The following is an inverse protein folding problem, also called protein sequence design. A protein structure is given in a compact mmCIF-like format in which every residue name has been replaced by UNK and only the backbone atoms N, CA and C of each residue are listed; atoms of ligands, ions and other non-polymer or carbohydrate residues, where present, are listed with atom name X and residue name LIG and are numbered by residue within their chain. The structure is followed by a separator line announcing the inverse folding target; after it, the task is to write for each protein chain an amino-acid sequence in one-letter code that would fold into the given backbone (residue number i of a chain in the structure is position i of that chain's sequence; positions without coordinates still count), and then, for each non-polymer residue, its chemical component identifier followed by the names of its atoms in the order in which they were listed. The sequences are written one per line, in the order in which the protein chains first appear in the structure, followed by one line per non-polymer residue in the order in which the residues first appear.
data_IF_473920848887
#
_entry.id   IF_473920848887
#
_cell.length_a   1.000
_cell.length_b   1.000
_cell.length_c   1.000
_cell.angle_alpha   90.00
_cell.angle_beta   90.00
_cell.angle_gamma   90.00
#
_symmetry.space_group_name_H-M   'P 1'
#
loop_
_entity.id
_entity.type
_entity.pdbx_description
1 polymer ?
#
# COMPACT_ATOMS: atom_id res chain seq x y z
N UNK A 1 -10.40 48.45 6.43
CA UNK A 1 -10.17 47.40 5.66
C UNK A 1 -11.23 46.52 5.62
N UNK A 2 -11.57 46.10 4.49
CA UNK A 2 -12.97 45.33 4.37
C UNK A 2 -12.28 43.84 4.97
N UNK A 3 -13.60 43.52 5.58
CA UNK A 3 -13.45 41.99 6.16
C UNK A 3 -12.95 40.98 5.47
N UNK A 4 -13.41 40.58 3.92
CA UNK A 4 -12.65 39.55 2.83
C UNK A 4 -11.04 39.77 3.12
N UNK A 5 -10.66 40.96 3.26
CA UNK A 5 -9.23 40.97 3.33
C UNK A 5 -8.98 40.38 4.50
N UNK A 6 -9.06 40.16 5.24
CA UNK A 6 -8.47 40.03 6.69
C UNK A 6 -8.84 38.26 6.40
N UNK A 7 -9.78 37.67 6.41
CA UNK A 7 -10.38 36.55 6.06
C UNK A 7 -9.34 35.49 4.91
N UNK A 8 -9.51 36.30 3.80
CA UNK A 8 -8.23 35.85 3.14
C UNK A 8 -6.58 35.58 2.95
N UNK A 9 -6.23 36.95 4.24
CA UNK A 9 -5.11 36.44 4.59
C UNK A 9 -4.60 35.55 5.75
N UNK A 10 -5.80 35.50 6.62
CA UNK A 10 -5.98 34.50 7.91
C UNK A 10 -6.34 32.95 7.24
N UNK A 11 -6.77 32.84 5.98
CA UNK A 11 -7.10 31.38 5.63
C UNK A 11 -5.39 31.21 4.64
N UNK A 12 -5.12 32.20 3.99
CA UNK A 12 -3.37 31.88 3.29
C UNK A 12 -2.47 31.86 4.59
N UNK A 13 -2.28 32.00 5.82
CA UNK A 13 -1.45 32.22 6.90
C UNK A 13 -1.94 30.97 7.18
N UNK A 14 -3.05 30.60 7.63
CA UNK A 14 -3.58 28.85 8.02
C UNK A 14 -3.10 27.78 6.88
N UNK A 15 -3.22 27.58 5.87
CA UNK A 15 -2.47 27.46 4.42
C UNK A 15 -1.44 26.88 4.23
N UNK A 16 -0.73 27.96 4.75
CA UNK A 16 1.03 27.91 4.75
C UNK A 16 1.47 27.61 5.86
N UNK A 17 1.18 27.74 7.09
CA UNK A 17 1.24 27.06 8.13
C UNK A 17 1.04 25.37 8.72
N UNK A 18 0.30 25.24 7.60
CA UNK A 18 -0.78 23.88 7.73
C UNK A 18 0.61 23.10 6.26
N UNK A 19 0.73 23.25 5.59
CA UNK A 19 1.70 22.98 4.45
C UNK A 19 3.12 23.03 4.76
N UNK A 20 3.69 24.51 5.67
CA UNK A 20 5.19 24.47 6.46
C UNK A 20 5.02 23.17 7.61
N UNK A 21 4.10 22.64 8.63
CA UNK A 21 4.19 21.64 9.11
C UNK A 21 4.26 20.57 8.48
N UNK A 22 3.56 20.44 7.45
CA UNK A 22 3.47 18.76 7.02
C UNK A 22 5.16 18.79 5.92
N UNK A 23 5.37 19.78 5.40
CA UNK A 23 6.42 19.58 4.64
C UNK A 23 8.03 19.81 4.89
N UNK A 24 7.84 20.63 6.25
CA UNK A 24 8.68 21.21 6.92
C UNK A 24 10.04 19.76 7.21
N UNK A 25 9.17 19.21 7.88
CA UNK A 25 10.27 18.10 8.30
C UNK A 25 10.68 17.08 7.13
N UNK A 26 9.76 16.80 5.87
CA UNK A 26 10.46 16.12 4.63
C UNK A 26 11.80 17.21 4.35
N UNK A 27 11.00 18.33 4.05
CA UNK A 27 12.72 19.07 3.48
C UNK A 27 14.11 19.41 4.21
N UNK A 28 13.41 19.24 5.72
CA UNK A 28 14.64 19.10 6.48
C UNK A 28 15.11 18.33 6.50
N UNK A 29 14.59 17.02 6.73
CA UNK A 29 15.68 15.31 6.04
C UNK A 29 16.15 15.24 4.80
N UNK A 30 15.40 15.64 4.39
CA UNK A 30 15.75 16.16 2.64
C UNK A 30 17.33 16.74 3.01
N UNK A 31 17.41 17.98 2.89
CA UNK A 31 18.69 19.04 3.79
C UNK A 31 20.05 18.41 3.89
N UNK A 32 19.34 17.74 5.80
CA UNK A 32 20.34 16.83 6.36
C UNK A 32 21.09 16.15 5.13
N UNK A 33 20.25 14.89 4.93
CA UNK A 33 20.88 13.66 4.17
C UNK A 33 22.07 14.36 2.98
N UNK A 34 22.30 15.78 2.67
CA UNK A 34 23.40 16.08 1.90
C UNK A 34 24.87 16.75 2.90
N UNK A 35 24.41 16.69 4.46
CA UNK A 35 25.67 17.06 5.34
C UNK A 35 26.47 15.46 5.58
N UNK A 36 27.70 16.16 5.58
CA UNK A 36 28.81 15.30 5.72
C UNK A 36 28.98 14.85 6.66
N UNK A 37 28.23 15.77 7.87
CA UNK A 37 28.76 15.27 9.48
C UNK A 37 28.10 13.93 9.80
N UNK A 38 28.33 13.26 10.99
CA UNK A 38 28.39 12.05 11.50
C UNK A 38 27.31 11.32 11.41
N UNK A 39 26.16 12.52 11.70
CA UNK A 39 24.74 12.00 11.70
C UNK A 39 24.18 13.38 10.71
N UNK A 40 23.17 12.69 10.03
CA UNK A 40 22.41 13.74 9.62
C UNK A 40 21.74 14.68 10.57
N UNK A 41 22.12 15.79 10.37
CA UNK A 41 21.43 16.97 11.14
C UNK A 41 21.51 18.30 10.43
N UNK A 42 21.09 18.82 11.12
CA UNK A 42 21.04 20.72 10.89
C UNK A 42 22.28 21.01 11.53
N UNK A 43 22.69 20.93 12.27
CA UNK A 43 23.65 21.80 13.17
C UNK A 43 24.60 20.44 14.07
N UNK A 44 25.76 20.52 13.79
CA UNK A 44 26.25 21.26 13.40
C UNK A 44 26.49 20.95 11.47
N UNK A 45 26.26 21.70 10.55
CA UNK A 45 27.02 21.43 9.23
C UNK A 45 28.19 21.78 8.76
N UNK A 46 28.47 20.84 8.72
CA UNK A 46 29.72 20.82 7.94
C UNK A 46 30.56 21.15 6.59
N UNK A 47 29.79 20.25 5.47
CA UNK A 47 29.98 20.54 4.14
C UNK A 47 28.35 19.80 3.43
N UNK A 48 28.67 20.07 2.08
CA UNK A 48 27.44 19.42 1.35
C UNK A 48 28.24 18.25 0.74
N UNK A 49 27.45 16.87 0.34
CA UNK A 49 28.32 16.18 0.33
C UNK A 49 27.63 15.01 -0.13
N UNK A 50 27.45 14.19 -1.25
CA UNK A 50 26.65 13.02 -1.25
C UNK A 50 27.23 11.67 -0.95
N UNK A 51 28.01 11.79 0.49
CA UNK A 51 29.06 10.68 0.69
C UNK A 51 27.57 9.58 1.44
N UNK A 52 26.62 10.01 1.90
CA UNK A 52 25.49 8.94 2.18
C UNK A 52 25.11 8.44 1.07
N UNK A 53 24.99 8.86 -0.15
CA UNK A 53 24.89 7.74 -1.50
C UNK A 53 25.99 7.03 -1.90
N UNK A 54 27.00 7.81 -1.69
CA UNK A 54 27.72 6.71 -2.29
C UNK A 54 28.96 5.84 -1.51
N UNK A 55 29.32 6.47 -0.36
CA UNK A 55 30.30 5.81 0.26
C UNK A 55 30.06 5.51 1.90
N UNK A 56 28.93 6.13 1.63
CA UNK A 56 28.32 5.66 3.17
C UNK A 56 29.42 5.73 4.02
N UNK A 57 29.37 4.80 5.63
CA UNK A 57 30.32 5.60 6.68
C UNK A 57 30.76 4.03 7.34
N UNK A 58 32.01 4.09 7.64
CA UNK A 58 32.59 3.18 8.75
C UNK A 58 31.98 3.29 10.32
N UNK A 59 31.08 2.58 10.99
CA UNK A 59 30.55 2.50 12.09
C UNK A 59 31.39 2.64 13.46
N UNK A 60 31.29 2.96 14.68
CA UNK A 60 31.85 2.61 15.15
C UNK A 60 32.32 1.52 16.32
N UNK A 61 31.77 0.41 15.16
CA UNK A 61 32.27 -1.23 15.35
C UNK A 61 33.16 -1.29 14.75
N UNK A 62 33.77 -0.45 13.65
CA UNK A 62 34.37 -1.10 12.51
C UNK A 62 33.80 -1.50 11.62
N UNK A 63 32.39 -1.84 11.77
CA UNK A 63 31.37 -2.08 10.39
C UNK A 63 31.50 -1.08 9.44
N UNK A 64 31.53 -1.19 8.03
CA UNK A 64 31.47 -0.59 6.61
C UNK A 64 30.12 -0.60 6.37
N UNK A 65 29.19 0.71 6.58
CA UNK A 65 28.04 0.65 6.36
C UNK A 65 27.97 1.47 5.11
N UNK A 66 27.39 0.75 4.02
CA UNK A 66 27.20 0.95 2.65
C UNK A 66 26.51 2.24 2.36
N UNK A 67 26.93 2.83 1.48
CA UNK A 67 26.03 4.59 1.01
C UNK A 67 24.56 3.76 0.55
N UNK A 68 23.89 4.39 0.11
CA UNK A 68 22.74 3.85 -0.46
C UNK A 68 22.37 3.65 -1.76
N UNK A 69 23.36 3.61 -2.95
CA UNK A 69 23.66 3.22 -4.04
C UNK A 69 24.29 1.85 -4.09
N UNK A 70 25.57 2.29 -3.04
CA UNK A 70 26.04 0.59 -3.24
C UNK A 70 25.58 -0.48 -2.18
N UNK A 71 24.75 -0.22 -1.11
CA UNK A 71 24.13 -1.23 -0.33
C UNK A 71 23.06 -2.32 -1.45
N UNK A 72 23.66 -3.27 -1.62
CA UNK A 72 23.06 -4.88 -2.28
C UNK A 72 21.40 -5.08 -1.50
N UNK A 73 21.81 -5.05 -0.21
CA UNK A 73 20.74 -5.18 0.93
C UNK A 73 19.42 -4.59 0.04
N UNK A 74 19.67 -3.11 -0.14
CA UNK A 74 18.36 -2.35 -0.52
C UNK A 74 17.75 -1.92 -2.12
N UNK A 75 18.97 -2.58 -2.61
CA UNK A 75 18.35 -2.87 -4.59
C UNK A 75 17.59 -4.00 -3.81
N UNK A 76 17.78 -5.44 -3.44
CA UNK A 76 17.51 -6.75 -3.17
C UNK A 76 16.02 -6.53 -2.42
N UNK A 77 15.87 -5.01 -1.38
CA UNK A 77 14.84 -4.78 -0.91
C UNK A 77 13.78 -3.88 -1.75
N UNK A 78 14.62 -3.34 -2.39
CA UNK A 78 13.67 -2.28 -3.41
C UNK A 78 12.71 -3.41 -4.51
N UNK A 79 13.44 -4.66 -4.75
CA UNK A 79 12.63 -5.22 -6.41
C UNK A 79 12.46 -6.22 -5.01
N UNK A 80 12.21 -6.96 -4.14
CA UNK A 80 11.27 -7.31 -3.43
C UNK A 80 9.95 -6.66 -3.09
N UNK A 81 10.05 -5.17 -2.60
CA UNK A 81 8.92 -4.44 -2.55
C UNK A 81 7.78 -4.33 -3.62
N UNK A 82 8.67 -4.22 -4.89
CA UNK A 82 8.17 -3.93 -6.17
C UNK A 82 7.14 -5.42 -6.99
N UNK A 83 7.65 -6.53 -6.34
CA UNK A 83 7.18 -7.84 -6.50
C UNK A 83 6.42 -7.95 -5.80
N UNK A 84 5.84 -7.72 -4.59
CA UNK A 84 5.29 -7.95 -3.51
C UNK A 84 4.11 -7.14 -3.53
N UNK A 85 4.61 -5.35 -4.28
CA UNK A 85 3.35 -4.17 -4.74
C UNK A 85 2.54 -4.69 -5.50
N UNK A 86 3.34 -5.28 -6.79
CA UNK A 86 2.34 -6.39 -7.93
C UNK A 86 2.02 -7.15 -7.83
N UNK A 87 2.00 -8.28 -7.10
CA UNK A 87 1.22 -9.26 -6.16
C UNK A 87 -0.01 -8.88 -5.65
N UNK A 88 0.26 -7.72 -4.54
CA UNK A 88 -0.85 -7.25 -3.83
C UNK A 88 -2.40 -6.37 -4.28
N UNK A 89 -1.39 -5.44 -5.85
CA UNK A 89 -2.02 -5.12 -6.82
C UNK A 89 -3.36 -5.99 -7.40
N UNK A 90 -2.46 -7.24 -8.05
CA UNK A 90 -2.82 -7.96 -8.39
C UNK A 90 -4.15 -8.69 -8.51
N UNK A 91 -3.98 -8.99 -6.66
CA UNK A 91 -5.00 -9.48 -5.93
C UNK A 91 -6.11 -8.85 -5.45
N UNK A 92 -5.64 -7.82 -5.04
CA UNK A 92 -6.39 -6.42 -3.89
C UNK A 92 -7.71 -5.84 -4.68
N UNK A 93 -7.18 -5.90 -6.25
CA UNK A 93 -8.03 -4.68 -7.07
C UNK A 93 -9.08 -5.71 -7.75
N UNK A 94 -8.78 -6.97 -8.08
CA UNK A 94 -9.89 -8.03 -8.18
C UNK A 94 -11.03 -8.14 -7.53
N UNK A 95 -10.23 -8.38 -6.25
CA UNK A 95 -10.99 -8.92 -4.75
C UNK A 95 -11.98 -7.76 -4.10
N UNK A 96 -11.40 -6.19 -3.94
CA UNK A 96 -11.93 -5.55 -3.85
C UNK A 96 -13.02 -5.29 -5.03
N UNK A 97 -12.94 -5.05 -6.32
CA UNK A 97 -13.79 -4.99 -7.22
C UNK A 97 -15.39 -5.77 -7.40
N UNK A 98 -14.79 -7.31 -6.78
CA UNK A 98 -15.88 -8.21 -6.75
C UNK A 98 -16.59 -8.16 -5.96
N UNK A 99 -15.95 -7.84 -4.61
CA UNK A 99 -16.76 -7.33 -3.49
C UNK A 99 -17.87 -6.24 -3.46
N UNK A 100 -17.20 -5.33 -3.89
CA UNK A 100 -18.37 -4.13 -4.51
C UNK A 100 -18.74 -4.23 -5.18
N UNK A 101 -18.98 -5.02 -6.30
CA UNK A 101 -19.99 -5.92 -7.26
C UNK A 101 -21.48 -6.51 -6.77
N UNK A 102 -20.98 -7.30 -6.05
CA UNK A 102 -21.25 -8.34 -4.94
C UNK A 102 -22.16 -7.81 -3.61
N UNK A 103 -22.00 -6.68 -3.71
CA UNK A 103 -22.75 -5.50 -2.24
C UNK A 103 -23.87 -5.16 -3.35
N UNK A 104 -23.85 -4.79 -4.53
CA UNK A 104 -25.14 -4.09 -5.31
C UNK A 104 -26.07 -5.09 -5.44
N UNK A 105 -25.98 -6.53 -5.50
CA UNK A 105 -26.82 -7.48 -5.80
C UNK A 105 -27.54 -8.06 -4.39
N UNK A 106 -26.69 -7.87 -3.37
CA UNK A 106 -27.10 -7.94 -1.95
C UNK A 106 -28.26 -7.67 -1.91
N UNK A 107 -29.21 -8.56 -1.39
CA UNK A 107 -30.92 -8.08 -0.72
C UNK A 107 -30.45 -6.76 0.81
N UNK A 108 -31.16 -5.81 0.73
CA UNK A 108 -31.44 -5.22 1.26
C UNK A 108 -31.15 -5.20 3.47
N UNK A 109 -31.87 -6.26 3.87
CA UNK A 109 -31.78 -6.50 4.98
C UNK A 109 -30.43 -7.09 4.89
N UNK A 110 -29.73 -7.95 4.00
CA UNK A 110 -28.05 -8.29 4.60
C UNK A 110 -26.93 -7.58 4.01
N UNK A 111 -27.26 -6.08 3.35
CA UNK A 111 -26.46 -5.05 2.56
C UNK A 111 -25.74 -4.49 3.81
N UNK A 112 -25.82 -4.21 5.04
CA UNK A 112 -25.42 -3.55 6.17
C UNK A 112 -23.90 -4.47 6.44
N UNK A 113 -24.75 -5.81 7.05
CA UNK A 113 -24.55 -7.23 7.17
C UNK A 113 -22.74 -7.40 6.60
N UNK A 114 -23.06 -7.14 5.08
CA UNK A 114 -21.78 -7.52 4.09
C UNK A 114 -20.92 -6.52 3.99
N UNK A 115 -21.14 -5.31 4.20
CA UNK A 115 -20.68 -3.91 4.46
C UNK A 115 -19.94 -4.16 4.98
N UNK A 116 -20.49 -4.31 6.59
CA UNK A 116 -18.98 -4.34 8.01
C UNK A 116 -18.59 -5.43 8.00
N UNK A 117 -18.77 -6.69 7.32
CA UNK A 117 -18.11 -7.85 7.29
C UNK A 117 -16.66 -7.58 6.00
N UNK A 118 -17.08 -7.08 5.33
CA UNK A 118 -16.26 -6.47 3.86
C UNK A 118 -14.53 -5.50 4.73
N UNK A 119 -15.19 -4.31 5.40
CA UNK A 119 -14.64 -3.21 5.94
C UNK A 119 -13.74 -3.65 7.14
N UNK A 120 -14.14 -4.86 7.95
CA UNK A 120 -13.40 -5.96 8.87
C UNK A 120 -11.99 -5.61 8.81
N UNK A 121 -11.58 -6.28 8.12
CA UNK A 121 -10.02 -6.52 8.24
C UNK A 121 -9.07 -4.98 8.20
N UNK A 122 -9.30 -3.83 7.59
CA UNK A 122 -9.07 -2.88 7.97
C UNK A 122 -9.15 -2.36 9.36
N UNK A 123 -9.85 -2.77 10.23
CA UNK A 123 -9.79 -2.70 11.59
C UNK A 123 -8.90 -3.34 12.13
N UNK A 124 -7.94 -4.47 12.09
CA UNK A 124 -7.11 -5.30 12.52
C UNK A 124 -5.54 -4.44 12.24
N UNK A 125 -5.34 -4.11 13.24
CA UNK A 125 -3.64 -4.25 13.80
C UNK A 125 -3.14 -4.91 12.40
N UNK A 126 -2.37 -4.38 11.38
CA UNK A 126 -1.51 -5.14 10.54
C UNK A 126 -0.34 -6.15 11.10
N UNK A 127 0.27 -5.86 12.13
CA UNK A 127 0.83 -6.92 12.97
C UNK A 127 0.09 -8.14 13.39
N UNK A 128 -1.21 -8.48 13.84
CA UNK A 128 -1.94 -9.20 13.90
C UNK A 128 -1.89 -9.93 13.00
N UNK A 129 -2.67 -9.45 11.16
CA UNK A 129 -2.57 -10.14 10.01
C UNK A 129 -1.71 -10.85 9.70
N UNK A 130 -0.35 -10.10 9.83
CA UNK A 130 0.89 -10.53 9.51
C UNK A 130 1.16 -12.07 9.93
N UNK A 131 1.18 -12.31 11.45
CA UNK A 131 1.62 -12.83 12.54
C UNK A 131 0.55 -14.29 12.17
N UNK A 132 -0.66 -13.99 12.07
CA UNK A 132 -2.17 -15.08 11.81
C UNK A 132 -1.14 -15.23 10.54
N UNK A 133 -1.24 -14.72 9.30
CA UNK A 133 -0.99 -15.11 8.38
C UNK A 133 0.11 -16.39 8.07
N UNK A 134 1.13 -16.15 8.88
CA UNK A 134 2.33 -17.33 9.05
C UNK A 134 1.59 -17.95 9.98
N UNK A 135 1.27 -17.96 10.78
CA UNK A 135 0.43 -18.94 11.66
C UNK A 135 0.17 -20.12 10.77
N UNK A 136 -1.39 -19.75 9.99
CA UNK A 136 -2.01 -20.41 9.27
C UNK A 136 -1.32 -20.98 8.33
N UNK A 137 -0.91 -20.58 7.57
CA UNK A 137 0.29 -21.35 6.60
C UNK A 137 0.85 -21.86 6.70
N UNK A 138 1.69 -21.70 7.80
CA UNK A 138 2.55 -23.04 8.14
C UNK A 138 2.07 -23.88 8.80
N UNK A 139 0.89 -24.05 9.55
CA UNK A 139 -0.21 -25.19 9.64
C UNK A 139 -0.71 -25.87 8.31
N UNK A 140 -0.87 -25.47 7.09
CA UNK A 140 -1.49 -25.81 5.94
C UNK A 140 -0.39 -26.37 5.04
N UNK A 141 1.11 -26.01 5.35
CA UNK A 141 2.47 -26.22 4.81
C UNK A 141 2.37 -27.74 5.77
N UNK A 142 2.40 -27.65 6.99
CA UNK A 142 2.93 -28.71 7.50
C UNK A 142 1.65 -30.06 7.49
N UNK A 143 0.26 -30.06 7.06
CA UNK A 143 -0.63 -30.91 6.82
C UNK A 143 -0.51 -31.75 4.77
N UNK A 144 0.35 -30.55 4.13
CA UNK A 144 0.98 -31.20 2.95
C UNK A 144 2.16 -31.88 2.86
N UNK A 145 2.27 -32.11 4.01
CA UNK A 145 3.85 -32.83 3.24
C UNK A 145 5.14 -32.23 3.00
N UNK A 146 6.31 -33.24 2.33
CA UNK A 146 7.15 -32.58 1.40
C UNK A 146 6.41 -32.43 -0.01
N UNK A 147 6.55 -31.31 -0.26
CA UNK A 147 6.07 -30.67 -1.37
C UNK A 147 5.48 -29.28 -1.57
N UNK A 148 5.22 -28.98 -2.78
CA UNK A 148 4.95 -27.26 -3.47
C UNK A 148 4.03 -26.71 -2.61
N UNK A 149 2.97 -27.09 -2.08
CA UNK A 149 2.37 -26.74 -0.75
C UNK A 149 3.00 -25.94 0.25
N UNK A 150 4.17 -26.99 0.61
CA UNK A 150 5.25 -26.74 1.67
C UNK A 150 5.97 -25.55 1.51
N UNK A 151 6.45 -25.43 0.10
CA UNK A 151 7.41 -24.59 -0.28
C UNK A 151 6.87 -23.30 -0.33
N UNK A 152 5.34 -23.21 -1.30
CA UNK A 152 4.97 -21.60 -1.22
C UNK A 152 4.52 -21.24 0.02
N UNK A 153 3.69 -22.20 1.07
CA UNK A 153 3.58 -21.74 2.59
C UNK A 153 4.41 -21.08 2.89
N UNK A 154 5.68 -21.13 2.90
CA UNK A 154 7.04 -21.01 3.75
C UNK A 154 7.73 -19.68 3.34
N UNK A 155 7.83 -19.30 1.77
CA UNK A 155 7.71 -18.38 0.93
C UNK A 155 7.52 -17.09 1.70
N UNK A 156 8.52 -16.31 2.04
CA UNK A 156 7.76 -14.80 2.90
C UNK A 156 7.35 -14.03 1.90
N UNK A 157 7.87 -13.71 0.56
CA UNK A 157 6.87 -12.71 -0.53
C UNK A 157 5.69 -13.11 -0.39
N UNK A 158 5.44 -14.22 -0.88
CA UNK A 158 4.10 -15.12 -1.36
C UNK A 158 3.40 -14.48 0.31
N UNK A 159 3.83 -14.95 1.38
CA UNK A 159 3.04 -14.83 3.11
C UNK A 159 2.71 -13.10 2.98
N UNK A 160 3.24 -12.69 2.63
CA UNK A 160 3.32 -10.95 2.79
C UNK A 160 2.54 -10.49 1.61
N UNK A 161 2.19 -11.02 0.81
CA UNK A 161 1.62 -10.74 -0.47
C UNK A 161 0.25 -10.93 -0.10
N UNK A 162 -0.01 -12.14 0.27
CA UNK A 162 -1.40 -12.63 0.91
C UNK A 162 -2.02 -11.85 2.19
N UNK A 163 -0.87 -11.53 2.99
CA UNK A 163 -1.10 -11.09 4.25
C UNK A 163 -1.37 -9.08 3.87
N UNK A 164 -1.04 -8.70 3.44
CA UNK A 164 -1.01 -7.25 2.99
C UNK A 164 -2.62 -7.26 1.81
N UNK A 165 -2.75 -8.29 1.04
CA UNK A 165 -3.84 -8.42 0.11
C UNK A 165 -5.17 -8.09 1.36
N UNK A 166 -5.12 -9.03 2.39
CA UNK A 166 -6.03 -9.45 3.22
C UNK A 166 -6.73 -7.54 3.69
N UNK A 167 -6.16 -6.89 4.13
CA UNK A 167 -6.57 -5.37 4.33
C UNK A 167 -6.90 -4.54 2.82
N UNK A 168 -5.77 -4.39 2.26
CA UNK A 168 -5.31 -3.67 1.33
C UNK A 168 -7.00 -3.69 0.05
N UNK A 169 -7.21 -4.79 0.16
CA UNK A 169 -8.78 -5.09 -0.84
C UNK A 169 -9.90 -4.85 -0.03
N UNK A 170 -10.14 -4.37 1.29
CA UNK A 170 -10.98 -3.73 1.56
C UNK A 170 -10.86 -2.00 1.24
N UNK A 171 -10.07 -1.47 0.84
CA UNK A 171 -9.03 -0.07 0.25
C UNK A 171 -10.15 -0.16 -1.21
N UNK A 172 -9.02 -0.81 -1.51
CA UNK A 172 -10.11 -1.01 -2.86
C UNK A 172 -11.36 -1.12 -3.48
N UNK A 173 -12.08 -2.28 -2.07
CA UNK A 173 -13.79 -2.03 -2.51
C UNK A 173 -14.34 -1.10 -1.50
N UNK A 174 -13.90 -0.20 -1.09
CA UNK A 174 -14.32 0.62 -0.59
C UNK A 174 -14.40 2.43 -1.75
N UNK A 175 -12.90 2.22 -2.56
CA UNK A 175 -13.17 3.02 -3.87
C UNK A 175 -13.81 2.45 -4.92
N UNK A 176 -14.33 0.88 -4.99
CA UNK A 176 -15.46 0.60 -5.98
C UNK A 176 -16.67 0.66 -5.55
N UNK A 177 -17.35 0.89 -4.79
CA UNK A 177 -18.26 0.70 -4.02
C UNK A 177 -18.75 2.32 -4.43
N UNK A 178 -17.78 3.32 -3.60
CA UNK A 178 -17.99 5.20 -4.18
C UNK A 178 -17.90 4.95 -5.60
N UNK A 179 -17.69 4.51 -6.44
CA UNK A 179 -18.02 4.20 -8.35
C UNK A 179 -19.59 4.22 -8.00
N UNK A 180 -19.41 2.91 -7.85
CA UNK A 180 -20.56 2.16 -8.48
C UNK A 180 -21.54 2.55 -7.64
N UNK A 181 -21.67 3.29 -6.52
CA UNK A 181 -23.00 3.92 -6.51
C UNK A 181 -23.35 5.40 -7.27
N UNK A 182 -22.47 5.62 -8.15
CA UNK A 182 -23.09 6.66 -9.48
C UNK A 182 -23.18 5.83 -10.34
N UNK A 183 -22.82 4.90 -10.61
CA UNK A 183 -23.16 4.00 -11.52
C UNK A 183 -24.93 3.94 -12.72
N UNK A 184 -25.36 4.57 -13.13
CA UNK A 184 -26.75 4.22 -13.69
C UNK A 184 -27.36 2.83 -14.21
N UNK A 185 -27.87 2.33 -13.74
CA UNK A 185 -28.20 0.67 -13.67
C UNK A 185 -29.52 0.99 -14.84
N UNK A 186 -30.06 1.90 -15.75
CA UNK A 186 -30.62 1.75 -16.64
C UNK A 186 -29.81 1.29 -18.21
N UNK A 187 -28.34 0.99 -18.35
CA UNK A 187 -27.46 1.12 -18.90
C UNK A 187 -27.54 -0.50 -19.16
N UNK A 188 -27.39 -1.29 -18.21
CA UNK A 188 -27.40 -2.02 -18.16
C UNK A 188 -28.52 -2.95 -18.56
N UNK A 189 -29.50 -2.43 -18.10
CA UNK A 189 -30.71 -3.11 -18.33
C UNK A 189 -30.99 -2.60 -20.31
N UNK A 190 -30.71 -1.36 -20.00
CA UNK A 190 -31.10 -1.43 -21.85
C UNK A 190 -29.97 -1.78 -22.47
N UNK A 191 -29.06 -2.69 -22.63
CA UNK A 191 -28.04 -3.61 -23.08
C UNK A 191 -28.44 -5.12 -23.10
N UNK A 192 -29.07 -5.19 -22.02
CA UNK A 192 -29.61 -6.72 -22.02
C UNK A 192 -31.13 -6.71 -23.08
N UNK A 193 -31.77 -5.39 -22.73
CA UNK A 193 -33.14 -5.44 -23.48
C UNK A 193 -32.53 -5.51 -25.21
N UNK A 194 -31.77 -5.16 -25.98
CA UNK A 194 -31.03 -5.33 -27.12
C UNK A 194 -30.04 -6.47 -27.50
N UNK A 195 -30.47 -7.50 -26.02
CA UNK A 195 -29.53 -8.89 -26.55
C UNK A 195 -28.34 -8.78 -26.18
N UNK A 196 -27.78 -8.27 -25.51
CA UNK A 196 -26.47 -8.46 -24.77
C UNK A 196 -26.55 -9.44 -23.48
N UNK A 197 -25.32 -10.31 -23.75
CA UNK A 197 -25.33 -10.96 -22.52
C UNK A 197 -25.26 -10.59 -21.31
N UNK A 198 -25.16 -11.00 -20.03
CA UNK A 198 -24.05 -10.83 -18.58
C UNK A 198 -22.50 -10.68 -18.99
N UNK A 199 -21.96 -11.33 -19.51
CA UNK A 199 -20.50 -11.00 -19.50
C UNK A 199 -20.41 -10.17 -20.60
N UNK A 200 -20.97 -9.87 -21.67
CA UNK A 200 -20.78 -8.41 -22.74
C UNK A 200 -20.96 -7.06 -21.66
N UNK A 201 -22.35 -7.48 -21.18
CA UNK A 201 -22.12 -6.04 -20.23
C UNK A 201 -21.45 -5.48 -18.94
N UNK A 202 -20.96 -6.69 -18.45
CA UNK A 202 -19.75 -6.56 -17.48
C UNK A 202 -18.73 -5.96 -18.69
N UNK A 203 -17.73 -6.83 -19.11
CA UNK A 203 -16.99 -6.30 -19.99
C UNK A 203 -17.29 -5.19 -20.95
N UNK A 204 -17.92 -4.78 -21.46
CA UNK A 204 -18.24 -3.96 -22.62
C UNK A 204 -18.83 -2.54 -21.96
N UNK A 205 -19.57 -2.69 -21.03
CA UNK A 205 -20.09 -1.24 -20.27
C UNK A 205 -19.40 -0.86 -18.73
N UNK A 206 -19.39 -2.26 -17.54
CA UNK A 206 -19.20 -1.99 -16.49
C UNK A 206 -17.45 -1.82 -16.46
N UNK A 207 -17.16 -2.58 -16.63
CA UNK A 207 -15.35 -2.53 -16.89
C UNK A 207 -14.76 -1.46 -17.21
N UNK A 208 -15.40 -0.58 -18.60
CA UNK A 208 -14.76 0.63 -18.92
C UNK A 208 -15.39 1.88 -18.22
N UNK A 209 -16.73 2.00 -17.53
CA UNK A 209 -16.82 2.79 -16.56
C UNK A 209 -15.88 2.41 -15.06
N UNK A 210 -15.60 1.72 -14.84
CA UNK A 210 -14.86 1.22 -13.71
C UNK A 210 -13.29 1.37 -13.60
N UNK A 211 -12.80 1.78 -14.96
CA UNK A 211 -11.41 2.03 -15.39
C UNK A 211 -10.85 2.85 -14.84
N UNK A 212 -11.41 3.99 -14.19
CA UNK A 212 -10.70 5.38 -13.33
C UNK A 212 -10.28 4.81 -12.01
N UNK A 213 -11.63 3.83 -11.98
CA UNK A 213 -11.64 3.50 -10.47
C UNK A 213 -10.23 2.30 -10.10
N UNK A 214 -10.31 1.63 -10.77
CA UNK A 214 -9.54 0.34 -11.07
C UNK A 214 -7.91 1.57 -11.10
N UNK A 215 -7.52 1.92 -11.39
CA UNK A 215 -6.36 2.91 -11.66
C UNK A 215 -6.37 3.60 -10.69
N UNK A 216 -7.48 4.13 -10.04
CA UNK A 216 -7.11 4.42 -8.51
C UNK A 216 -6.92 3.40 -7.42
N UNK A 217 -7.40 3.02 -7.39
CA UNK A 217 -7.41 1.25 -6.76
C UNK A 217 -5.67 0.88 -6.70
N UNK A 218 -5.50 0.30 -8.09
CA UNK A 218 -3.98 -0.09 -8.35
C UNK A 218 -3.25 0.99 -7.59
N UNK A 219 -2.90 2.29 -7.97
CA UNK A 219 -2.25 3.07 -7.35
C UNK A 219 -2.10 3.11 -6.01
N UNK A 220 -3.31 3.21 -5.23
CA UNK A 220 -3.48 2.96 -3.85
C UNK A 220 -2.98 1.83 -3.46
N UNK A 221 -3.47 0.62 -3.75
CA UNK A 221 -3.02 -0.45 -3.69
C UNK A 221 -1.38 -0.93 -3.28
N UNK A 222 -0.98 -0.22 -4.30
CA UNK A 222 0.66 -0.13 -4.95
C UNK A 222 1.56 0.27 -3.80
N UNK A 223 1.07 2.03 -3.02
CA UNK A 223 1.35 2.78 -2.45
C UNK A 223 1.04 1.80 -0.82
N UNK A 224 0.14 1.80 -0.44
CA UNK A 224 0.10 1.19 0.69
C UNK A 224 0.88 -0.24 0.96
N UNK A 225 0.92 -1.31 -0.05
CA UNK A 225 2.03 -2.17 0.10
C UNK A 225 3.42 -2.06 -0.17
N UNK A 226 3.69 -1.03 -0.59
CA UNK A 226 5.05 -0.67 -0.68
C UNK A 226 5.72 0.47 0.45
N UNK A 227 4.78 0.98 1.08
CA UNK A 227 5.30 1.89 2.39
C UNK A 227 4.86 0.69 3.75
N UNK A 228 4.34 -0.83 3.41
CA UNK A 228 3.74 -1.33 4.42
C UNK A 228 5.27 -1.57 5.30
N UNK A 229 5.24 -1.70 6.72
CA UNK A 229 6.53 -2.11 7.73
C UNK A 229 5.65 -2.78 8.84
N UNK A 230 4.50 -2.47 9.11
CA UNK A 230 3.86 -3.16 10.10
C UNK A 230 3.66 -4.78 9.75
N UNK A 231 2.68 -5.18 9.00
CA UNK A 231 2.22 -6.17 8.06
C UNK A 231 3.62 -7.20 7.61
N UNK A 232 4.42 -6.37 7.08
CA UNK A 232 5.81 -7.12 6.40
C UNK A 232 6.55 -7.71 7.26
N UNK A 233 7.08 -7.06 8.27
CA UNK A 233 8.05 -7.49 8.91
C UNK A 233 7.98 -8.69 9.80
N UNK A 234 6.04 -9.38 9.95
CA UNK A 234 6.08 -10.43 10.48
C UNK A 234 5.74 -11.46 9.47
N UNK A 235 5.54 -11.45 8.38
CA UNK A 235 4.94 -12.03 7.42
C UNK A 235 6.65 -12.40 6.28
N UNK A 236 7.41 -11.38 6.09
CA UNK A 236 8.50 -11.91 5.31
C UNK A 236 9.63 -12.52 5.10
N UNK A 237 9.40 -13.31 6.71
CA UNK A 237 10.18 -14.45 7.39
C UNK A 237 11.86 -13.84 6.70
N UNK A 238 12.27 -14.55 5.98
CA UNK A 238 13.86 -14.58 5.91
C UNK A 238 14.33 -13.45 4.99
N UNK A 239 13.05 -12.82 3.80
CA UNK A 239 13.25 -12.05 2.67
C UNK A 239 13.97 -10.67 3.27
N UNK A 240 13.91 -9.61 2.88
CA UNK A 240 13.75 -8.10 2.99
C UNK A 240 13.32 -7.44 1.78
N UNK A 241 12.54 -6.37 2.53
CA UNK A 241 11.70 -5.65 1.55
C UNK A 241 12.56 -4.26 2.15
N UNK A 242 12.01 -2.86 0.93
CA UNK A 242 12.71 -1.67 1.11
C UNK A 242 12.83 -1.25 3.03
N UNK A 243 11.06 -1.52 3.11
CA UNK A 243 11.11 -0.93 5.01
C UNK A 243 11.26 -1.40 5.57
N UNK A 244 11.74 -2.87 5.54
CA UNK A 244 12.60 -3.64 6.38
C UNK A 244 13.66 -3.59 6.76
N UNK A 245 14.39 -3.36 5.98
CA UNK A 245 15.91 -2.91 5.61
C UNK A 245 16.28 -1.37 5.68
N UNK A 246 15.48 -0.26 6.09
CA UNK A 246 15.27 0.73 6.65
C UNK A 246 15.24 0.45 7.89
N UNK A 247 14.41 -0.24 8.09
CA UNK A 247 14.03 -0.20 9.75
C UNK A 247 15.06 -0.56 10.64
N UNK A 248 16.09 -1.82 10.28
CA UNK A 248 16.99 -2.66 10.47
C UNK A 248 18.44 -1.84 10.56
N UNK A 249 18.56 -0.79 9.82
CA UNK A 249 20.08 0.51 10.00
C UNK A 249 19.54 1.34 11.35
#
# INVERSE_FOLDING_TARGET
MKPTYLINFMMGMYIFIFFAYLFGPLIVMSITAFNSAEFPSISPWECFSFRWFNEGKIAYDGQHLAGLLSDWRLHDGIISSLIIGAGVVSLSVPIGMAAAIVLTQVRSQLRDIYYSISIMPVLFPGVIIGISTVVLWDRIAGLGGDGFISDVGRNGIFLTILAQTCFISTYCFLIFVARLQRFDQTQEEAALDLGATQTQVFFKILVPYLMPAIASAAVIAFLFSFENYNTTVFSILSDQTLTTVIASK
#
